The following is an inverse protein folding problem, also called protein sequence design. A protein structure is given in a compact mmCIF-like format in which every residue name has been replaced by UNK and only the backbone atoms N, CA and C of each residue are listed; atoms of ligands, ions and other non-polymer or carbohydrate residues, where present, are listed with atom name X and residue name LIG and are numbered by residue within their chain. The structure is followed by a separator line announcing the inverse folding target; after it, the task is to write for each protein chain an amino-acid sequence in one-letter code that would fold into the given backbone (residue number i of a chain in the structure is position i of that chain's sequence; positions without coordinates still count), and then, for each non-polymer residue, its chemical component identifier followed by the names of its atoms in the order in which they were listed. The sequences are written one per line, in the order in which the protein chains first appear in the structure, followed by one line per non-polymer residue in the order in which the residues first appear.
data_IF_308511927210
#
_entry.id   IF_308511927210
#
_cell.length_a   1.000
_cell.length_b   1.000
_cell.length_c   1.000
_cell.angle_alpha   90.00
_cell.angle_beta   90.00
_cell.angle_gamma   90.00
#
_symmetry.space_group_name_H-M   'P 1'
#
loop_
_entity.id
_entity.type
_entity.pdbx_description
1 polymer ?
#
# COMPACT_ATOMS: atom_id res chain seq x y z
N UNK A 1 16.64 25.97 -20.30
CA UNK A 1 16.71 25.99 -19.17
C UNK A 1 17.12 24.85 -18.52
N UNK A 2 18.65 24.42 -19.25
CA UNK A 2 18.99 22.71 -18.51
C UNK A 2 18.83 22.64 -16.90
N UNK A 3 17.79 21.61 -16.71
CA UNK A 3 17.84 21.50 -15.05
C UNK A 3 18.98 21.04 -14.73
N UNK A 4 19.33 19.89 -15.24
CA UNK A 4 21.01 19.03 -15.01
C UNK A 4 21.93 20.53 -14.74
N UNK A 5 21.95 21.23 -15.14
CA UNK A 5 22.78 22.60 -15.40
C UNK A 5 22.98 22.87 -14.24
N UNK A 6 21.52 23.42 -13.40
CA UNK A 6 21.08 23.81 -12.25
C UNK A 6 21.38 22.98 -10.95
N UNK A 7 21.61 21.67 -11.44
CA UNK A 7 21.47 20.43 -10.20
C UNK A 7 23.00 20.52 -10.40
N UNK A 8 23.92 20.90 -11.01
CA UNK A 8 25.12 20.55 -10.81
C UNK A 8 26.26 21.62 -10.47
N UNK A 9 25.56 23.00 -10.21
CA UNK A 9 26.10 24.14 -9.48
C UNK A 9 26.31 24.16 -8.35
N UNK A 10 25.69 23.01 -7.64
CA UNK A 10 25.88 23.67 -5.94
C UNK A 10 26.62 22.38 -5.62
N UNK A 11 28.22 22.13 -5.40
CA UNK A 11 29.10 21.57 -5.05
C UNK A 11 28.58 21.25 -3.21
N UNK A 12 27.83 20.60 -3.37
CA UNK A 12 27.43 19.95 -1.44
C UNK A 12 26.73 18.34 -2.33
N UNK A 13 27.70 17.41 -1.36
CA UNK A 13 27.17 16.11 -1.71
C UNK A 13 26.13 15.59 -0.43
N UNK A 14 26.11 16.52 0.28
CA UNK A 14 24.43 16.78 1.39
C UNK A 14 23.27 16.82 0.96
N UNK A 15 23.10 16.97 -0.31
CA UNK A 15 21.34 17.20 -0.47
C UNK A 15 20.75 15.83 -1.91
N UNK A 16 21.50 14.64 -2.03
CA UNK A 16 21.27 13.58 -2.40
C UNK A 16 20.59 12.40 -1.50
N UNK A 17 20.07 11.69 -1.96
CA UNK A 17 19.57 10.34 -1.04
C UNK A 17 20.75 9.39 -1.62
N UNK A 18 21.29 8.37 -0.67
CA UNK A 18 22.96 7.70 -0.63
C UNK A 18 22.36 5.97 -1.62
N UNK A 19 20.53 6.20 -1.76
CA UNK A 19 19.72 4.73 -1.95
C UNK A 19 19.42 5.08 -3.53
N UNK A 20 18.91 6.13 -4.06
CA UNK A 20 18.39 6.52 -5.04
C UNK A 20 20.07 7.03 -6.23
N UNK A 21 20.17 8.03 -5.10
CA UNK A 21 20.71 9.41 -6.25
C UNK A 21 19.65 10.38 -6.44
N UNK A 22 19.07 10.33 -6.15
CA UNK A 22 18.02 11.35 -6.02
C UNK A 22 18.17 12.09 -5.32
N UNK A 23 17.74 13.91 -5.69
CA UNK A 23 17.64 14.88 -4.71
C UNK A 23 16.96 14.65 -3.48
N UNK A 24 17.10 14.65 -1.75
CA UNK A 24 16.34 14.77 -1.23
C UNK A 24 15.46 15.55 -0.87
N UNK A 25 14.22 15.47 -0.35
CA UNK A 25 12.96 16.25 0.19
C UNK A 25 13.42 17.97 0.01
N UNK A 26 14.15 18.56 0.79
CA UNK A 26 14.31 19.94 0.69
C UNK A 26 15.03 20.62 -0.02
N UNK A 27 16.08 19.97 -0.89
CA UNK A 27 16.42 20.53 -2.00
C UNK A 27 15.77 19.92 -3.13
N UNK A 28 14.90 18.73 -3.75
CA UNK A 28 13.68 18.48 -4.68
C UNK A 28 12.86 19.82 -4.72
N UNK A 29 12.08 20.04 -3.23
CA UNK A 29 10.76 20.52 -3.14
C UNK A 29 11.00 22.83 -3.44
N UNK A 30 12.41 22.41 -3.13
CA UNK A 30 12.89 23.95 -3.25
C UNK A 30 13.06 24.09 -4.96
N UNK A 31 13.52 23.47 -5.85
CA UNK A 31 14.13 23.21 -7.05
C UNK A 31 12.55 22.90 -7.80
N UNK A 32 11.38 22.67 -7.54
CA UNK A 32 9.88 21.98 -7.62
C UNK A 32 9.34 23.51 -7.76
N UNK A 33 9.71 24.13 -6.84
CA UNK A 33 8.70 25.67 -6.43
C UNK A 33 9.10 26.60 -7.25
N UNK A 34 10.74 26.50 -7.57
CA UNK A 34 11.58 27.62 -8.56
C UNK A 34 10.76 27.44 -10.04
N UNK A 35 10.89 26.28 -10.36
CA UNK A 35 10.16 26.32 -11.77
C UNK A 35 9.14 26.28 -11.60
N UNK A 36 7.85 26.17 -10.78
CA UNK A 36 6.91 26.05 -11.08
C UNK A 36 6.87 27.94 -11.12
N UNK A 37 7.24 28.63 -10.33
CA UNK A 37 7.34 29.96 -11.16
C UNK A 37 7.71 30.44 -11.88
N UNK A 38 8.41 29.77 -13.35
CA UNK A 38 8.54 29.62 -14.30
C UNK A 38 7.94 29.08 -15.50
N UNK A 39 7.41 28.29 -15.17
CA UNK A 39 6.49 27.20 -16.31
C UNK A 39 5.35 26.52 -15.41
N UNK A 40 4.82 26.54 -16.81
CA UNK A 40 3.51 25.49 -16.49
C UNK A 40 4.12 24.01 -16.52
N UNK A 41 3.16 23.04 -15.75
CA UNK A 41 3.66 21.70 -15.75
C UNK A 41 2.33 20.59 -15.18
N UNK A 42 3.32 19.35 -14.66
CA UNK A 42 2.17 18.83 -13.79
C UNK A 42 3.34 18.24 -12.29
N UNK A 43 2.72 18.59 -11.70
CA UNK A 43 3.27 17.37 -10.17
C UNK A 43 2.99 16.64 -9.57
N UNK A 44 3.96 15.23 -10.04
CA UNK A 44 3.30 13.83 -9.43
C UNK A 44 3.96 13.83 -8.01
N UNK A 45 2.96 13.45 -7.27
CA UNK A 45 3.57 12.52 -5.94
C UNK A 45 3.22 11.22 -6.38
N UNK A 46 3.89 10.57 -6.15
CA UNK A 46 4.71 8.98 -6.35
C UNK A 46 4.92 8.52 -4.52
N UNK A 47 4.30 7.10 -4.95
CA UNK A 47 4.45 6.08 -3.66
C UNK A 47 4.65 4.59 -3.96
N UNK A 48 5.81 4.05 -3.65
CA UNK A 48 5.99 2.42 -4.00
C UNK A 48 5.16 2.10 -2.81
N UNK A 49 4.00 1.28 -3.47
CA UNK A 49 2.35 0.72 -2.28
C UNK A 49 3.27 -0.64 -1.69
N UNK A 50 3.41 -1.15 -0.68
CA UNK A 50 3.63 -2.23 -0.01
C UNK A 50 5.10 -2.87 0.36
N UNK A 51 6.16 -1.70 0.45
CA UNK A 51 7.41 -1.32 0.58
C UNK A 51 7.56 -2.09 2.11
N UNK A 52 6.52 -2.27 3.03
CA UNK A 52 6.95 -2.61 4.12
C UNK A 52 6.27 -4.55 4.06
N UNK A 53 5.20 -4.76 3.70
CA UNK A 53 5.18 -5.80 3.47
C UNK A 53 6.22 -6.74 2.84
N UNK A 54 6.99 -6.21 1.62
CA UNK A 54 8.03 -6.38 0.99
C UNK A 54 9.30 -6.51 1.87
N UNK A 55 9.45 -5.85 2.84
CA UNK A 55 10.32 -5.82 3.37
C UNK A 55 10.13 -6.74 4.64
N UNK A 56 9.04 -6.85 5.08
CA UNK A 56 9.28 -7.77 6.07
C UNK A 56 9.40 -9.58 5.88
N UNK A 57 8.84 -9.53 4.22
CA UNK A 57 8.84 -10.92 3.52
C UNK A 57 10.07 -11.01 3.16
N UNK A 58 10.83 -10.16 2.58
CA UNK A 58 12.51 -10.30 1.87
C UNK A 58 13.17 -9.31 2.20
N UNK A 59 13.25 -9.42 3.42
CA UNK A 59 13.96 -7.95 4.19
C UNK A 59 14.36 -6.97 4.03
N UNK A 60 15.19 -6.05 4.75
CA UNK A 60 15.42 -4.21 4.15
C UNK A 60 16.00 -4.52 2.67
N UNK A 61 16.74 -5.27 1.86
CA UNK A 61 17.60 -5.57 1.23
C UNK A 61 16.87 -5.48 0.12
N UNK A 62 15.71 -6.12 -0.12
CA UNK A 62 14.51 -6.24 -1.31
C UNK A 62 14.19 -5.10 -1.08
N UNK A 63 13.62 -4.20 -0.47
CA UNK A 63 13.17 -2.68 0.02
C UNK A 63 13.63 -2.02 -0.56
N UNK A 64 14.99 -1.95 -0.83
CA UNK A 64 16.61 -1.24 -0.81
C UNK A 64 16.40 -1.47 -2.75
N UNK A 65 16.42 -2.59 -2.96
CA UNK A 65 16.43 -2.94 -4.32
C UNK A 65 15.04 -1.93 -4.84
N UNK A 66 14.02 -2.41 -4.79
CA UNK A 66 12.95 -1.92 -5.24
C UNK A 66 13.00 -0.18 -5.51
N UNK A 67 13.51 0.53 -4.18
CA UNK A 67 13.49 2.22 -4.42
C UNK A 67 14.58 2.15 -4.99
N UNK A 68 15.77 1.72 -5.33
CA UNK A 68 16.79 2.06 -6.61
C UNK A 68 15.87 1.90 -8.29
N UNK A 69 15.76 0.96 -7.81
CA UNK A 69 14.55 0.41 -9.35
C UNK A 69 13.95 1.31 -9.83
N UNK A 70 13.04 2.04 -8.55
CA UNK A 70 12.26 3.15 -8.96
C UNK A 70 12.80 4.62 -9.21
N UNK A 71 13.91 4.83 -8.72
CA UNK A 71 14.45 5.95 -8.55
C UNK A 71 15.39 5.91 -9.71
N UNK A 72 16.35 4.91 -10.52
CA UNK A 72 16.50 5.00 -11.63
C UNK A 72 15.74 4.84 -12.73
N UNK A 73 14.24 4.38 -12.76
CA UNK A 73 13.96 4.94 -13.90
C UNK A 73 13.03 6.65 -13.53
N UNK A 74 12.76 7.22 -12.71
CA UNK A 74 12.67 8.40 -12.26
C UNK A 74 13.88 9.60 -13.14
N UNK A 75 15.30 8.38 -12.45
CA UNK A 75 16.49 9.42 -12.62
C UNK A 75 16.24 9.62 -14.51
N UNK A 76 16.14 8.83 -15.53
CA UNK A 76 15.77 9.11 -16.90
C UNK A 76 15.13 10.48 -16.97
N UNK A 77 14.18 11.10 -16.45
CA UNK A 77 13.47 11.75 -16.90
C UNK A 77 14.13 13.55 -15.82
N UNK A 78 15.27 13.23 -15.43
CA UNK A 78 15.68 14.58 -14.51
C UNK A 78 16.17 15.31 -15.21
N UNK A 79 16.84 15.09 -16.97
CA UNK A 79 17.28 16.12 -17.80
C UNK A 79 16.26 16.97 -17.90
N UNK A 80 14.58 16.72 -17.91
CA UNK A 80 14.16 17.53 -18.33
C UNK A 80 12.75 18.28 -17.16
N UNK A 81 12.88 17.64 -16.22
CA UNK A 81 12.14 17.49 -15.09
C UNK A 81 12.80 17.42 -13.41
N UNK A 82 12.28 18.19 -12.76
CA UNK A 82 12.68 17.99 -11.07
C UNK A 82 12.17 16.28 -10.69
N UNK A 83 12.72 15.67 -10.43
CA UNK A 83 12.78 14.57 -9.97
C UNK A 83 13.32 14.47 -7.84
N UNK A 84 13.04 14.03 -7.07
CA UNK A 84 13.60 14.04 -5.50
C UNK A 84 13.16 12.90 -5.46
N UNK A 85 13.52 11.67 -4.17
CA UNK A 85 12.90 11.14 -3.20
C UNK A 85 12.79 12.18 -1.34
N UNK A 86 11.82 12.01 -0.92
CA UNK A 86 10.61 12.97 -0.13
C UNK A 86 11.24 12.17 1.36
N UNK A 87 11.08 10.61 1.02
CA UNK A 87 11.52 9.79 2.04
C UNK A 87 10.90 8.63 2.41
N UNK A 88 11.64 7.84 2.81
CA UNK A 88 10.16 6.31 2.94
C UNK A 88 10.36 5.99 1.51
N UNK A 89 9.28 5.82 0.94
CA UNK A 89 8.77 5.13 -0.38
C UNK A 89 8.03 6.69 -1.19
N UNK A 90 7.87 7.60 -0.88
CA UNK A 90 7.52 8.66 -1.27
C UNK A 90 8.54 9.37 -2.54
N UNK A 91 7.83 9.59 -3.73
CA UNK A 91 9.03 10.21 -4.50
C UNK A 91 8.34 11.27 -5.35
N UNK A 92 8.39 12.60 -5.31
CA UNK A 92 8.29 13.63 -6.21
C UNK A 92 8.98 13.82 -7.15
N UNK A 93 8.06 14.35 -8.17
CA UNK A 93 8.61 14.56 -9.91
C UNK A 93 7.97 15.98 -10.21
N UNK A 94 7.98 17.09 -10.77
CA UNK A 94 7.76 18.22 -11.64
C UNK A 94 7.75 17.98 -13.13
N UNK A 95 7.05 17.91 -14.03
CA UNK A 95 7.74 18.31 -15.27
C UNK A 95 6.91 19.15 -16.21
N UNK A 96 8.49 20.32 -16.30
CA UNK A 96 7.41 21.84 -16.63
C UNK A 96 6.92 21.53 -18.22
N UNK A 97 6.35 22.43 -18.62
CA UNK A 97 5.84 22.26 -20.75
C UNK A 97 5.11 21.01 -21.27
N UNK A 98 4.98 20.29 -20.74
CA UNK A 98 3.91 19.17 -20.85
C UNK A 98 2.60 19.15 -21.26
N UNK A 99 1.99 18.70 -21.78
CA UNK A 99 0.65 18.01 -21.99
C UNK A 99 0.28 16.91 -21.13
N UNK A 100 -1.12 16.54 -20.67
CA UNK A 100 -1.74 16.10 -20.10
C UNK A 100 -1.61 15.02 -20.78
N UNK A 101 -1.46 14.17 -22.11
CA UNK A 101 -1.10 12.68 -22.92
C UNK A 101 -0.09 13.05 -22.42
N UNK A 102 0.72 13.94 -22.57
CA UNK A 102 2.12 13.47 -22.11
C UNK A 102 2.87 13.09 -20.75
N UNK A 103 2.41 13.88 -19.76
CA UNK A 103 2.42 13.60 -18.37
C UNK A 103 1.90 12.10 -18.32
N UNK A 104 0.75 11.57 -18.60
CA UNK A 104 -0.04 10.28 -18.53
C UNK A 104 0.82 9.30 -19.25
N UNK A 105 1.66 9.33 -20.12
CA UNK A 105 2.67 8.47 -21.04
C UNK A 105 3.59 8.03 -19.93
N UNK A 106 3.94 9.45 -19.39
CA UNK A 106 5.18 9.46 -18.55
C UNK A 106 5.25 8.26 -17.54
N UNK A 107 3.94 8.88 -16.76
CA UNK A 107 3.47 7.71 -15.16
C UNK A 107 3.47 6.25 -16.02
N UNK A 108 2.56 6.40 -16.92
CA UNK A 108 2.58 4.61 -17.45
C UNK A 108 3.67 3.91 -17.46
N UNK A 109 4.85 4.81 -18.09
CA UNK A 109 5.74 4.26 -19.09
C UNK A 109 6.87 3.59 -17.33
N UNK A 110 6.75 4.82 -16.35
CA UNK A 110 7.35 4.39 -15.18
C UNK A 110 6.65 2.86 -14.84
N UNK A 111 5.34 3.00 -14.35
CA UNK A 111 4.98 2.12 -13.87
C UNK A 111 4.66 0.64 -14.45
N UNK A 112 4.63 0.44 -15.78
CA UNK A 112 4.95 -0.67 -16.63
C UNK A 112 6.45 -0.80 -16.94
N UNK A 113 7.38 -0.21 -16.91
CA UNK A 113 8.95 -0.39 -16.68
C UNK A 113 8.94 -0.85 -15.12
N UNK A 114 8.23 -0.74 -14.36
CA UNK A 114 8.13 -1.22 -12.89
C UNK A 114 7.92 -2.49 -12.82
N UNK A 115 6.94 -2.42 -13.71
CA UNK A 115 5.70 -3.91 -13.43
C UNK A 115 6.39 -5.17 -14.18
N UNK A 116 7.63 -4.85 -15.18
CA UNK A 116 7.98 -5.99 -15.81
C UNK A 116 9.34 -6.27 -15.42
N UNK A 117 9.62 -5.27 -14.10
CA UNK A 117 10.72 -5.77 -13.62
C UNK A 117 10.76 -6.91 -12.19
N UNK A 118 9.32 -7.17 -12.32
CA UNK A 118 8.89 -7.60 -11.52
C UNK A 118 9.04 -9.73 -11.86
N UNK A 119 9.08 -9.63 -13.38
CA UNK A 119 9.25 -10.77 -14.12
C UNK A 119 11.29 -11.47 -13.37
N UNK A 120 11.90 -10.29 -13.38
CA UNK A 120 13.20 -10.68 -12.84
C UNK A 120 13.63 -10.52 -11.47
N UNK A 121 13.06 -10.01 -10.93
CA UNK A 121 12.86 -9.99 -8.75
C UNK A 121 11.26 -10.19 -8.45
N UNK A 122 11.61 -11.74 -8.01
CA UNK A 122 10.62 -12.23 -7.52
C UNK A 122 10.08 -11.09 -5.64
N UNK A 123 10.70 -10.96 -5.24
CA UNK A 123 10.69 -9.83 -3.59
C UNK A 123 10.35 -8.92 -4.34
N UNK A 124 9.92 -8.15 -5.60
CA UNK A 124 9.57 -6.86 -5.70
C UNK A 124 8.01 -7.20 -6.34
N UNK A 125 7.57 -8.51 -6.49
CA UNK A 125 6.14 -9.17 -6.92
C UNK A 125 5.31 -8.77 -6.40
N UNK A 126 5.20 -8.13 -5.11
CA UNK A 126 4.26 -7.29 -4.05
C UNK A 126 3.94 -6.08 -3.91
N UNK A 127 5.02 -5.67 -4.85
CA UNK A 127 4.61 -3.81 -5.03
C UNK A 127 4.23 -3.35 -6.35
N UNK A 128 3.93 -1.82 -6.11
CA UNK A 128 3.51 -1.29 -7.20
C UNK A 128 3.67 0.17 -6.93
N UNK A 129 3.37 1.10 -7.62
CA UNK A 129 3.48 2.49 -7.49
C UNK A 129 2.21 3.03 -8.10
N UNK A 130 2.00 3.69 -7.13
CA UNK A 130 0.76 5.04 -6.97
C UNK A 130 1.06 6.41 -7.75
N UNK A 131 0.64 6.99 -8.53
CA UNK A 131 0.85 8.25 -8.36
C UNK A 131 -0.44 9.19 -7.96
N UNK A 132 -0.40 10.14 -7.60
CA UNK A 132 -1.04 11.84 -7.66
C UNK A 132 -0.95 12.61 -8.48
N UNK A 133 -1.20 13.14 -9.21
CA UNK A 133 -0.68 14.18 -10.46
C UNK A 133 -1.84 15.45 -10.25
N UNK A 134 -1.40 16.78 -10.15
CA UNK A 134 -1.27 17.82 -10.18
C UNK A 134 -1.42 18.90 -11.19
N UNK A 135 -2.00 19.25 -12.15
CA UNK A 135 -1.98 20.36 -12.88
C UNK A 135 -1.34 21.76 -12.02
N UNK A 136 -0.32 22.43 -13.02
CA UNK A 136 0.32 23.06 -12.36
C UNK A 136 0.36 24.59 -13.23
N UNK A 137 -0.35 25.60 -12.97
CA UNK A 137 -0.42 26.79 -14.06
C UNK A 137 1.28 27.82 -13.30
N UNK A 138 1.48 28.40 -14.01
CA UNK A 138 3.20 28.98 -13.59
C UNK A 138 2.76 30.18 -12.78
N UNK A 139 3.17 30.11 -11.79
CA UNK A 139 3.08 30.86 -10.63
C UNK A 139 2.47 30.66 -9.16
N UNK A 140 1.55 29.06 -9.63
CA UNK A 140 0.51 28.29 -8.96
C UNK A 140 1.47 28.17 -7.51
N UNK A 141 1.10 28.68 -6.00
CA UNK A 141 1.88 28.17 -5.35
C UNK A 141 2.19 25.85 -4.63
N UNK A 142 3.73 26.03 -4.50
CA UNK A 142 3.99 24.80 -4.33
C UNK A 142 3.24 23.94 -3.40
N UNK A 143 3.01 24.50 -2.59
CA UNK A 143 2.30 24.16 -1.25
C UNK A 143 0.94 23.39 -1.64
N UNK A 144 0.29 24.16 -2.55
CA UNK A 144 -1.11 24.31 -3.00
C UNK A 144 -1.11 23.03 -3.77
N UNK A 145 -0.25 22.86 -4.66
CA UNK A 145 0.11 21.99 -5.76
C UNK A 145 0.45 20.73 -5.04
N UNK A 146 1.79 20.32 -4.27
CA UNK A 146 1.66 19.43 -3.58
C UNK A 146 0.73 18.85 -2.60
N UNK A 147 0.05 19.89 -2.11
CA UNK A 147 -1.61 19.19 -0.98
C UNK A 147 -2.97 18.32 -2.01
N UNK A 148 -2.92 19.03 -3.33
CA UNK A 148 -3.34 18.55 -4.23
C UNK A 148 -2.91 17.60 -5.04
N UNK A 149 -1.62 17.11 -5.42
CA UNK A 149 -1.45 15.99 -5.72
C UNK A 149 -1.37 14.70 -4.79
N UNK A 150 -1.21 15.00 -3.61
CA UNK A 150 -1.14 14.06 -2.05
C UNK A 150 -2.52 13.23 -2.07
N UNK A 151 -3.32 14.69 -2.31
CA UNK A 151 -5.07 13.82 -1.98
C UNK A 151 -5.34 13.00 -3.62
N UNK A 152 -4.56 13.54 -4.52
CA UNK A 152 -4.87 12.50 -5.48
C UNK A 152 -4.80 11.02 -5.19
N UNK A 153 -3.14 11.16 -4.93
CA UNK A 153 -2.11 9.83 -4.22
C UNK A 153 -3.12 9.21 -2.98
N UNK A 154 -4.01 10.06 -2.44
CA UNK A 154 -4.44 9.13 -1.45
C UNK A 154 -6.09 8.61 -2.24
N UNK A 155 -6.02 8.84 -2.92
CA UNK A 155 -7.45 8.49 -3.82
C UNK A 155 -6.89 7.45 -4.51
N UNK A 156 -5.91 7.25 -5.02
CA UNK A 156 -5.40 6.13 -5.45
C UNK A 156 -4.95 4.98 -4.28
N UNK A 157 -4.70 5.18 -3.37
CA UNK A 157 -4.23 4.09 -2.39
C UNK A 157 -5.67 3.50 -1.84
N UNK A 158 -6.79 4.28 -1.84
CA UNK A 158 -7.99 4.12 -1.56
C UNK A 158 -8.71 3.15 -2.71
N UNK A 159 -8.67 3.17 -3.70
CA UNK A 159 -8.87 2.35 -4.84
C UNK A 159 -8.28 1.55 -5.97
N UNK A 160 -7.43 0.61 -4.96
CA UNK A 160 -7.05 -0.57 -5.42
C UNK A 160 -5.12 -0.30 -5.64
N UNK A 161 -4.44 0.64 -5.39
CA UNK A 161 -2.73 0.93 -6.00
C UNK A 161 -2.83 0.65 -7.18
N UNK A 162 -1.41 0.88 -7.17
CA UNK A 162 -0.74 0.96 -8.42
C UNK A 162 -1.30 1.40 -9.70
N UNK A 163 -1.88 2.36 -9.55
CA UNK A 163 -2.55 3.59 -10.32
C UNK A 163 -2.24 5.40 -10.52
N UNK A 164 -2.81 5.76 -11.26
CA UNK A 164 -2.61 6.87 -10.88
C UNK A 164 -4.09 7.47 -11.47
N UNK A 165 -3.91 9.11 -10.50
CA UNK A 165 -5.34 9.52 -10.48
C UNK A 165 -4.67 11.20 -10.43
N UNK A 166 -5.69 11.87 -11.44
CA UNK A 166 -5.71 13.52 -11.48
C UNK A 166 -6.32 14.20 -11.31
N UNK A 167 -5.88 15.37 -10.02
CA UNK A 167 -6.89 15.92 -8.92
C UNK A 167 -7.60 16.23 -9.38
N UNK A 168 -7.67 17.01 -10.66
CA UNK A 168 -8.85 17.65 -11.82
C UNK A 168 -10.10 17.19 -11.66
N UNK A 169 -9.75 15.47 -11.81
CA UNK A 169 -10.95 15.00 -11.74
C UNK A 169 -11.68 14.94 -10.79
N UNK A 170 -11.25 15.05 -9.71
CA UNK A 170 -11.62 15.27 -8.08
C UNK A 170 -12.56 16.22 -8.14
N UNK A 171 -12.74 17.24 -8.89
CA UNK A 171 -13.51 18.38 -9.19
C UNK A 171 -14.47 18.38 -9.76
N UNK A 172 -14.63 17.17 -10.48
CA UNK A 172 -15.82 16.99 -11.30
C UNK A 172 -16.51 15.46 -10.43
N UNK A 173 -16.10 15.04 -9.72
CA UNK A 173 -16.83 13.97 -9.10
C UNK A 173 -16.77 14.52 -7.77
N UNK A 174 -18.49 14.34 -6.94
CA UNK A 174 -18.21 14.80 -5.70
C UNK A 174 -18.18 13.73 -5.20
N UNK A 175 -16.27 13.85 -4.60
CA UNK A 175 -15.71 12.55 -3.89
C UNK A 175 -15.83 13.23 -2.06
N UNK A 176 -17.23 11.83 -1.93
CA UNK A 176 -17.14 12.49 -0.40
C UNK A 176 -16.05 11.99 0.82
N UNK A 177 -15.09 13.08 1.08
CA UNK A 177 -14.56 13.05 1.70
C UNK A 177 -13.55 14.02 2.46
N UNK A 178 -13.54 14.98 1.47
CA UNK A 178 -12.54 16.37 2.22
C UNK A 178 -13.91 17.59 1.48
N UNK A 179 -15.41 17.13 1.94
CA UNK A 179 -16.26 19.04 1.49
C UNK A 179 -16.44 19.17 3.00
N UNK A 180 -16.46 20.38 3.17
CA UNK A 180 -17.32 20.74 4.63
C UNK A 180 -18.79 20.32 4.59
N UNK A 181 -19.16 19.57 3.47
CA UNK A 181 -20.58 18.79 3.43
C UNK A 181 -21.50 18.05 4.41
N UNK A 182 -22.15 18.86 5.40
CA UNK A 182 -22.85 18.45 6.56
C UNK A 182 -23.96 17.35 6.12
N UNK A 183 -23.86 16.42 5.05
CA UNK A 183 -24.73 15.43 4.49
C UNK A 183 -24.23 14.12 5.05
N UNK A 184 -24.60 13.98 6.02
CA UNK A 184 -23.88 12.53 6.30
C UNK A 184 -24.36 11.45 5.55
N UNK A 185 -25.50 11.37 4.70
CA UNK A 185 -26.27 10.38 3.78
C UNK A 185 -25.45 10.04 2.75
N UNK A 186 -24.94 11.14 2.17
CA UNK A 186 -23.21 10.97 1.42
C UNK A 186 -22.20 10.33 1.77
N UNK A 187 -22.11 10.87 3.20
CA UNK A 187 -20.56 10.11 3.98
C UNK A 187 -21.13 8.47 4.30
N UNK A 188 -22.18 8.31 4.76
CA UNK A 188 -22.61 7.07 4.99
C UNK A 188 -22.80 6.23 3.45
N UNK A 189 -22.96 6.84 1.88
CA UNK A 189 -23.23 6.04 0.77
C UNK A 189 -21.49 5.63 0.87
N UNK A 190 -20.85 6.47 0.98
CA UNK A 190 -19.55 6.44 0.18
C UNK A 190 -18.84 5.49 1.38
N UNK A 191 -19.02 5.79 3.30
CA UNK A 191 -18.50 4.34 3.77
C UNK A 191 -18.96 2.84 3.35
N UNK A 192 -20.15 2.92 3.04
CA UNK A 192 -20.91 1.66 2.81
C UNK A 192 -20.30 1.44 1.02
N UNK A 193 -19.93 2.35 0.39
CA UNK A 193 -19.63 1.86 -1.07
C UNK A 193 -17.77 1.32 -0.19
N UNK A 194 -17.20 1.63 0.30
CA UNK A 194 -15.60 1.22 0.59
C UNK A 194 -15.34 0.03 1.46
N UNK A 195 -17.14 -0.70 1.72
CA UNK A 195 -17.16 -1.83 2.67
C UNK A 195 -17.26 -2.79 1.91
N UNK A 196 -17.58 -3.17 0.16
CA UNK A 196 -18.11 -4.12 -0.60
C UNK A 196 -16.57 -5.13 -1.38
N UNK A 197 -16.49 -5.42 -0.26
CA UNK A 197 -15.72 -6.21 0.45
C UNK A 197 -16.03 -7.91 0.14
N UNK A 198 -15.77 -8.98 -0.48
CA UNK A 198 -16.12 -10.35 0.18
C UNK A 198 -15.80 -11.15 0.73
N UNK A 199 -15.97 -11.49 1.97
CA UNK A 199 -15.22 -12.40 3.68
C UNK A 199 -15.27 -11.39 4.16
N UNK A 200 -13.66 -11.31 4.95
CA UNK A 200 -13.78 -11.24 6.11
C UNK A 200 -13.07 -9.76 5.72
N UNK A 201 -13.11 -8.70 6.56
CA UNK A 201 -12.04 -7.79 6.80
C UNK A 201 -10.37 -7.95 7.09
N UNK A 202 -9.54 -7.81 5.67
CA UNK A 202 -8.35 -8.06 6.09
C UNK A 202 -7.36 -6.78 6.49
N UNK A 203 -6.76 -6.43 7.31
CA UNK A 203 -6.27 -5.50 8.22
C UNK A 203 -4.83 -5.39 8.22
N UNK A 204 -4.02 -4.26 8.31
CA UNK A 204 -2.87 -4.62 8.75
C UNK A 204 -2.32 -4.78 10.02
N UNK A 205 -1.33 -5.07 10.64
CA UNK A 205 -1.55 -5.47 12.62
C UNK A 205 -1.65 -4.08 13.19
N UNK A 206 -1.46 -3.05 13.15
CA UNK A 206 -1.78 -1.88 13.45
C UNK A 206 -3.26 -1.58 14.02
N UNK A 207 -3.61 -1.85 12.22
CA UNK A 207 -5.31 -1.61 12.50
C UNK A 207 -6.04 -2.50 12.73
N UNK A 208 -5.60 -3.80 13.09
CA UNK A 208 -6.06 -4.70 13.78
C UNK A 208 -5.94 -4.44 15.31
N UNK A 209 -4.51 -4.31 15.57
CA UNK A 209 -4.06 -4.12 17.20
C UNK A 209 -5.49 -2.97 17.56
N UNK A 210 -5.87 -1.70 17.19
CA UNK A 210 -6.93 -1.09 17.40
C UNK A 210 -8.16 -1.81 16.93
N UNK A 211 -8.70 -2.59 16.40
CA UNK A 211 -9.84 -2.76 16.17
C UNK A 211 -9.96 -3.67 17.54
N UNK A 212 -8.83 -4.32 18.05
CA UNK A 212 -8.67 -5.65 19.33
C UNK A 212 -9.22 -4.77 20.42
N UNK A 213 -8.66 -3.78 20.82
CA UNK A 213 -9.09 -2.70 21.34
C UNK A 213 -10.30 -2.49 21.37
N UNK A 214 -10.53 -2.06 20.29
CA UNK A 214 -12.45 -1.68 19.98
C UNK A 214 -13.31 -2.52 20.59
N UNK A 215 -13.14 -4.00 19.74
CA UNK A 215 -13.95 -4.70 20.47
C UNK A 215 -13.79 -5.56 22.03
N UNK A 216 -12.07 -5.42 22.69
CA UNK A 216 -12.35 -5.58 23.62
C UNK A 216 -13.37 -4.67 24.56
N UNK A 217 -13.28 -3.45 24.35
CA UNK A 217 -13.81 -2.40 25.27
C UNK A 217 -15.55 -2.52 25.20
N UNK A 218 -15.82 -2.88 23.87
CA UNK A 218 -17.11 -3.29 23.35
C UNK A 218 -17.72 -4.85 24.40
N UNK A 219 -17.06 -5.86 24.21
CA UNK A 219 -16.80 -6.86 25.12
C UNK A 219 -17.48 -6.86 26.85
N UNK A 220 -16.39 -5.56 27.23
CA UNK A 220 -16.50 -5.21 28.15
C UNK A 220 -18.31 -4.43 28.62
N UNK A 221 -18.63 -3.70 28.05
CA UNK A 221 -19.85 -2.70 27.74
C UNK A 221 -21.08 -3.44 27.32
N UNK A 222 -20.90 -4.56 26.47
CA UNK A 222 -22.19 -4.85 25.78
C UNK A 222 -22.45 -6.41 25.78
N UNK A 223 -21.13 -7.00 26.41
CA UNK A 223 -21.12 -8.27 26.57
C UNK A 223 -21.32 -9.28 25.40
N UNK A 224 -21.24 -8.93 24.41
CA UNK A 224 -20.56 -9.48 23.37
C UNK A 224 -19.35 -10.34 23.38
N UNK A 225 -19.41 -11.36 22.75
CA UNK A 225 -18.44 -12.27 22.79
C UNK A 225 -17.61 -12.48 21.71
N UNK A 226 -16.09 -12.14 21.78
CA UNK A 226 -15.17 -11.87 20.50
C UNK A 226 -14.26 -13.36 21.02
N UNK A 227 -13.77 -13.37 20.46
CA UNK A 227 -12.57 -14.64 20.20
C UNK A 227 -11.46 -14.51 19.50
N UNK A 228 -10.66 -14.40 20.03
CA UNK A 228 -9.07 -14.24 19.24
C UNK A 228 -8.56 -15.84 18.58
N UNK A 229 -8.47 -15.93 17.65
CA UNK A 229 -7.71 -17.18 17.14
C UNK A 229 -6.63 -16.54 16.65
N UNK A 230 -5.73 -17.75 17.28
CA UNK A 230 -4.54 -17.53 15.63
C UNK A 230 -4.09 -18.63 15.38
N UNK A 231 -3.73 -18.73 13.98
CA UNK A 231 -3.72 -20.03 12.95
C UNK A 231 -2.24 -19.83 12.96
N UNK A 232 -0.91 -21.21 13.18
CA UNK A 232 0.07 -21.37 12.44
C UNK A 232 0.10 -22.42 11.72
N UNK A 233 1.10 -22.03 10.88
CA UNK A 233 1.71 -23.00 9.94
C UNK A 233 3.09 -23.40 9.74
N UNK A 234 3.40 -24.67 10.20
CA UNK A 234 4.34 -25.71 10.31
C UNK A 234 4.32 -26.37 8.95
N UNK A 235 6.24 -26.58 8.88
CA UNK A 235 6.99 -27.20 7.46
C UNK A 235 6.95 -28.67 8.20
N UNK A 236 6.31 -29.43 7.49
CA UNK A 236 7.10 -30.95 8.21
C UNK A 236 8.29 -30.98 8.42
N UNK A 237 8.98 -31.29 9.35
CA UNK A 237 9.87 -32.03 9.97
C UNK A 237 10.98 -32.66 8.47
N UNK A 238 11.02 -33.41 8.05
CA UNK A 238 11.63 -33.73 6.83
C UNK A 238 11.32 -32.98 5.43
N UNK A 239 10.67 -32.09 5.25
CA UNK A 239 9.91 -31.09 3.86
C UNK A 239 11.39 -30.36 3.65
N UNK A 240 11.55 -30.38 2.50
CA UNK A 240 12.58 -29.25 1.93
C UNK A 240 11.48 -28.10 0.62
N UNK A 241 10.34 -27.62 1.41
CA UNK A 241 9.91 -26.72 0.35
C UNK A 241 11.08 -25.31 0.46
N UNK A 242 11.01 -25.00 -0.53
CA UNK A 242 11.43 -23.75 -1.11
C UNK A 242 10.73 -22.63 -0.94
N UNK A 243 11.42 -21.26 -0.96
CA UNK A 243 10.27 -19.98 -0.46
C UNK A 243 9.52 -19.96 -1.55
N UNK A 244 9.07 -20.16 -2.36
CA UNK A 244 8.14 -19.97 -3.71
C UNK A 244 6.95 -21.42 -2.85
N UNK A 245 7.37 -22.37 -2.94
CA UNK A 245 6.02 -23.37 -2.27
C UNK A 245 5.60 -22.67 -0.93
N UNK A 246 6.44 -22.28 0.27
CA UNK A 246 5.76 -21.42 1.32
C UNK A 246 5.00 -19.98 0.83
N UNK A 247 5.44 -19.13 0.47
CA UNK A 247 4.68 -18.17 -0.29
C UNK A 247 3.27 -18.15 -0.67
N UNK A 248 3.22 -19.55 -1.54
CA UNK A 248 1.99 -20.39 -2.57
C UNK A 248 1.52 -20.26 -1.10
N UNK A 249 1.77 -21.60 -0.31
CA UNK A 249 1.31 -21.86 0.83
C UNK A 249 0.41 -20.61 2.04
N UNK A 250 1.36 -19.55 2.38
CA UNK A 250 0.62 -18.54 2.56
C UNK A 250 -0.50 -17.66 2.12
N UNK A 251 0.11 -17.64 0.57
CA UNK A 251 -1.52 -16.88 -0.16
C UNK A 251 -3.01 -18.43 -0.02
N UNK A 252 -2.72 -19.49 -0.37
CA UNK A 252 -3.61 -20.04 -0.12
C UNK A 252 -4.47 -20.23 0.89
N UNK A 253 -3.38 -19.84 1.80
CA UNK A 253 -3.88 -19.54 3.87
C UNK A 253 -4.88 -18.49 3.98
N UNK A 254 -4.38 -16.92 3.21
CA UNK A 254 -4.88 -15.79 3.42
C UNK A 254 -5.99 -15.70 2.70
N UNK A 255 -6.22 -16.67 1.72
CA UNK A 255 -7.71 -16.78 0.18
C UNK A 255 -8.90 -17.65 1.61
N UNK A 256 -8.03 -18.38 2.09
CA UNK A 256 -9.15 -19.40 2.76
C UNK A 256 -9.64 -18.87 3.76
N UNK A 257 -9.12 -17.87 4.64
CA UNK A 257 -9.73 -17.61 5.73
C UNK A 257 -10.48 -16.52 5.30
N UNK A 258 -9.79 -15.41 4.18
CA UNK A 258 -10.82 -14.42 3.59
C UNK A 258 -11.99 -15.18 3.47
N UNK A 259 -12.16 -16.14 2.24
CA UNK A 259 -13.72 -16.89 1.90
C UNK A 259 -14.27 -17.66 2.69
N UNK A 260 -14.13 -18.14 3.98
CA UNK A 260 -14.50 -18.96 4.65
C UNK A 260 -15.23 -18.63 6.45
N UNK A 261 -14.69 -17.49 6.83
CA UNK A 261 -15.33 -16.61 7.50
C UNK A 261 -16.10 -15.33 7.37
N UNK A 262 -16.85 -14.80 8.59
CA UNK A 262 -18.02 -13.84 7.53
C UNK A 262 -17.21 -12.22 7.79
N UNK A 263 -18.24 -11.82 7.23
CA UNK A 263 -18.17 -10.11 6.43
C UNK A 263 -17.24 -9.54 8.03
N UNK A 264 -17.96 -9.77 8.94
CA UNK A 264 -18.11 -9.17 10.61
C UNK A 264 -16.76 -9.39 11.23
N UNK A 265 -16.01 -10.53 11.15
CA UNK A 265 -14.95 -11.13 11.55
C UNK A 265 -13.61 -10.42 10.56
N UNK A 266 -12.07 -10.22 11.30
CA UNK A 266 -11.49 -9.51 10.94
C UNK A 266 -10.04 -10.30 10.84
N UNK A 267 -9.26 -10.29 9.70
CA UNK A 267 -7.44 -11.09 9.80
C UNK A 267 -6.82 -9.96 9.88
N UNK A 268 -5.90 -10.62 10.34
CA UNK A 268 -4.70 -10.00 10.12
C UNK A 268 -2.98 -11.03 9.62
N UNK A 269 -1.94 -10.95 8.76
CA UNK A 269 -0.93 -11.18 9.03
C UNK A 269 -0.34 -11.35 9.97
N UNK A 270 0.33 -11.81 11.24
CA UNK A 270 1.10 -11.54 12.33
C UNK A 270 2.33 -11.72 11.99
N UNK A 271 2.68 -12.60 11.79
CA UNK A 271 3.80 -13.13 11.32
C UNK A 271 3.90 -13.84 9.61
N UNK A 272 5.68 -14.26 9.71
CA UNK A 272 5.53 -15.43 8.05
C UNK A 272 4.87 -16.25 8.70
N UNK A 273 4.22 -16.77 9.26
CA UNK A 273 3.96 -18.38 9.31
C UNK A 273 2.64 -18.41 10.25
N UNK A 274 2.13 -16.73 10.70
CA UNK A 274 0.71 -16.98 11.41
C UNK A 274 0.10 -15.91 11.31
N UNK A 275 -1.13 -16.31 11.55
CA UNK A 275 -2.40 -15.19 11.09
C UNK A 275 -3.21 -15.17 12.28
N UNK A 276 -3.73 -13.81 12.77
CA UNK A 276 -4.81 -13.74 13.49
C UNK A 276 -6.06 -13.13 13.00
N UNK A 277 -6.86 -14.17 13.88
CA UNK A 277 -8.57 -13.88 13.48
C UNK A 277 -9.53 -13.66 14.95
N UNK A 278 -10.00 -12.37 14.60
CA UNK A 278 -10.98 -12.10 15.54
C UNK A 278 -12.66 -12.46 15.21
N UNK A 279 -12.93 -13.37 16.07
CA UNK A 279 -14.42 -14.08 15.93
C UNK A 279 -15.51 -13.31 16.23
N UNK A 280 -16.23 -12.40 15.49
CA UNK A 280 -17.28 -11.80 16.66
C UNK A 280 -18.58 -12.54 17.09
N UNK A 281 -18.84 -12.72 18.12
CA UNK A 281 -20.31 -13.70 18.35
C UNK A 281 -20.55 -14.89 17.96
N UNK A 282 -18.81 -16.00 17.84
CA UNK A 282 -19.57 -17.21 17.75
C UNK A 282 -20.18 -18.24 18.69
N UNK A 283 -20.76 -19.15 18.62
CA UNK A 283 -20.82 -20.24 19.84
C UNK A 283 -18.88 -20.74 19.54
N UNK A 284 -18.92 -20.73 20.57
CA UNK A 284 -17.58 -21.28 21.16
C UNK A 284 -17.51 -22.55 20.47
N UNK A 285 -18.11 -23.57 20.80
CA UNK A 285 -18.62 -25.02 20.11
C UNK A 285 -18.41 -25.04 18.81
N UNK A 286 -18.67 -24.18 17.68
CA UNK A 286 -18.31 -23.84 16.23
C UNK A 286 -17.28 -23.48 15.99
N UNK A 287 -16.26 -22.82 16.96
CA UNK A 287 -15.34 -22.46 15.93
C UNK A 287 -14.34 -23.52 15.55
N UNK A 288 -13.62 -24.50 16.64
CA UNK A 288 -13.67 -26.04 15.57
C UNK A 288 -14.01 -26.02 14.02
N UNK A 289 -14.98 -26.48 13.91
CA UNK A 289 -15.97 -26.24 12.69
C UNK A 289 -15.41 -25.03 11.23
N UNK A 290 -15.72 -24.03 12.14
CA UNK A 290 -15.14 -22.54 11.36
C UNK A 290 -13.92 -22.56 11.06
N UNK A 291 -12.49 -23.68 11.77
CA UNK A 291 -11.00 -23.80 11.45
C UNK A 291 -11.05 -24.83 10.35
N UNK A 292 -12.11 -26.05 10.75
CA UNK A 292 -12.26 -27.37 9.88
C UNK A 292 -12.61 -26.89 8.65
N UNK A 293 -13.48 -25.75 7.88
CA UNK A 293 -14.06 -25.38 7.12
C UNK A 293 -12.64 -24.19 6.07
N UNK A 294 -11.94 -23.48 7.03
CA UNK A 294 -10.77 -22.74 6.76
C UNK A 294 -9.68 -24.07 5.93
N UNK A 295 -9.29 -24.25 6.82
CA UNK A 295 -8.58 -26.00 6.47
C UNK A 295 -8.82 -26.59 5.69
N UNK A 296 -9.93 -27.26 5.49
CA UNK A 296 -10.45 -27.53 4.32
C UNK A 296 -9.70 -27.17 2.69
N UNK A 297 -10.30 -25.88 2.77
CA UNK A 297 -10.51 -24.80 1.61
C UNK A 297 -8.84 -24.91 1.35
N UNK A 298 -7.70 -24.56 2.23
CA UNK A 298 -7.02 -24.49 2.23
C UNK A 298 -5.86 -25.72 1.66
N UNK A 299 -6.42 -26.79 2.28
CA UNK A 299 -6.12 -28.02 1.66
C UNK A 299 -6.25 -28.64 0.20
N UNK A 300 -7.25 -27.70 -0.32
CA UNK A 300 -7.84 -28.15 -1.52
C UNK A 300 -6.88 -27.70 -2.56
N UNK A 301 -6.85 -25.86 -2.36
CA UNK A 301 -6.22 -24.97 -3.02
C UNK A 301 -4.57 -25.45 -2.99
N UNK A 302 -4.07 -25.84 -2.09
CA UNK A 302 -2.60 -25.77 -1.78
C UNK A 302 -2.20 -27.06 -2.27
N UNK A 303 -2.93 -28.32 -2.24
CA UNK A 303 -2.43 -29.11 -3.42
C UNK A 303 -1.72 -30.30 -2.16
N UNK A 304 -0.50 -30.44 -2.84
CA UNK A 304 0.59 -31.55 -2.16
C UNK A 304 1.64 -30.93 -1.65
N UNK A 305 1.62 -29.29 -2.00
CA UNK A 305 2.64 -28.35 -1.01
C UNK A 305 2.27 -27.63 -0.10
N UNK A 306 1.39 -28.36 0.91
CA UNK A 306 1.01 -27.81 2.29
C UNK A 306 1.49 -28.39 3.34
N UNK A 307 1.35 -26.74 4.52
CA UNK A 307 2.26 -26.52 5.44
C UNK A 307 1.30 -27.72 6.25
N UNK A 308 1.75 -28.20 7.54
CA UNK A 308 0.89 -28.60 8.49
C UNK A 308 0.20 -27.35 9.43
N UNK A 309 -1.26 -27.58 9.63
CA UNK A 309 -1.89 -26.20 10.44
C UNK A 309 -2.45 -26.25 11.62
N UNK A 310 -1.77 -25.78 12.58
CA UNK A 310 -2.41 -26.02 13.94
C UNK A 310 -3.58 -24.65 13.85
N UNK A 311 -3.77 -24.55 15.11
CA UNK A 311 -4.52 -23.24 15.98
C UNK A 311 -4.93 -23.28 17.11
N UNK A 312 -4.86 -22.14 17.87
CA UNK A 312 -5.38 -22.25 19.29
C UNK A 312 -5.87 -20.53 18.98
N UNK A 313 -7.09 -20.36 20.23
CA UNK A 313 -8.18 -19.54 20.52
C UNK A 313 -7.97 -19.17 22.28
N UNK A 314 -8.40 -17.94 22.43
CA UNK A 314 -8.91 -17.47 23.92
C UNK A 314 -10.23 -16.81 23.76
N UNK A 315 -11.07 -16.62 24.58
CA UNK A 315 -12.35 -15.63 24.70
C UNK A 315 -11.57 -14.13 24.79
N UNK A 316 -11.28 -13.00 24.14
CA UNK A 316 -11.05 -11.68 24.44
C UNK A 316 -11.64 -11.56 26.10
N UNK A 317 -12.23 -11.86 27.01
CA UNK A 317 -12.85 -11.71 28.25
C UNK A 317 -11.79 -12.45 29.25
N UNK A 318 -11.71 -13.19 29.08
CA UNK A 318 -10.57 -13.66 29.93
C UNK A 318 -9.17 -13.22 30.08
N UNK A 319 -9.02 -12.78 31.23
CA UNK A 319 -7.63 -11.94 31.89
C UNK A 319 -7.30 -13.46 32.89
#
# INVERSE_FOLDING_TARGET
TNVISTMCTLEDSEGFDFLTGLPMRNRGEKLAAQFMQQDSGYLVFLDMDNLKKMNDLYGHKAGDRALKLLGSFLMEYAHHSVVCRLGGDEFLMFVPNVSKEKITEIVTEIQEKFEQSKEKDVAIRCASVSAGICEVNKGDPFEECYSKADKALYYVKQNGKGSFFFYQQMEGEKIVGYGTGKDLTLVSKALSASGDYSGALELDYREFAKIYEYMNSMEKRYKCHCYLVMVTLETEADSVLNIEDIEYALECMEQAIRQKIRKVDVCTRYSSMQYLIILFEPDEKTIPNIMERIFGQYREQCGKKKLLLNYEYMSMTEK
#
